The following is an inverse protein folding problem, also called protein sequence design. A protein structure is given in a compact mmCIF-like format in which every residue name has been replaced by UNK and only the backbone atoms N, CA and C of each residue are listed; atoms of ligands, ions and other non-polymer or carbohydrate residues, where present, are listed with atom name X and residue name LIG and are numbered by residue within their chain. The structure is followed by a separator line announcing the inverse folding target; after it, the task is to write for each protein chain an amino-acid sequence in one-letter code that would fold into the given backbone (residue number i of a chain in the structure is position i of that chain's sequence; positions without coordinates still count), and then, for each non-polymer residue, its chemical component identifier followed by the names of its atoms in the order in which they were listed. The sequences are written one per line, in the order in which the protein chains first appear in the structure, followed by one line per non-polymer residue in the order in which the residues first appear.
data_IF_845925178658
#
_entry.id   IF_845925178658
#
_cell.length_a   1.000
_cell.length_b   1.000
_cell.length_c   1.000
_cell.angle_alpha   90.00
_cell.angle_beta   90.00
_cell.angle_gamma   90.00
#
_symmetry.space_group_name_H-M   'P 1'
#
loop_
_entity.id
_entity.type
_entity.pdbx_description
1 polymer ?
#
# COMPACT_ATOMS: atom_id res chain seq x y z
N UNK A 1 14.47 7.17 2.04
CA UNK A 1 13.67 7.20 4.03
C UNK A 1 14.08 6.34 4.57
N UNK A 2 12.68 5.35 4.29
CA UNK A 2 13.01 4.27 5.24
C UNK A 2 13.89 2.75 4.92
N UNK A 3 14.35 3.07 4.08
CA UNK A 3 15.83 2.56 3.85
C UNK A 3 16.70 2.36 4.87
N UNK A 4 17.27 4.01 4.83
CA UNK A 4 18.07 4.46 5.40
C UNK A 4 17.96 4.76 7.26
N UNK A 5 16.33 4.60 7.51
CA UNK A 5 15.61 4.57 8.63
C UNK A 5 15.65 2.92 9.31
N UNK A 6 15.76 1.93 8.35
CA UNK A 6 16.12 0.28 8.89
C UNK A 6 17.65 0.51 9.04
N UNK A 7 18.61 1.15 8.12
CA UNK A 7 20.09 0.71 8.59
C UNK A 7 20.32 1.43 9.74
N UNK A 8 19.88 2.26 10.44
CA UNK A 8 20.74 2.98 11.04
C UNK A 8 19.83 2.22 12.51
N UNK A 9 19.05 1.85 12.41
CA UNK A 9 18.32 0.67 13.27
C UNK A 9 19.08 -0.58 13.26
N UNK A 10 20.13 -0.81 12.16
CA UNK A 10 20.95 -2.21 12.72
C UNK A 10 20.53 -3.14 11.60
N UNK A 11 19.16 -2.87 10.74
CA UNK A 11 18.73 -4.15 9.94
C UNK A 11 18.96 -3.97 9.04
N UNK A 12 19.65 -4.87 8.83
CA UNK A 12 19.99 -5.33 7.07
C UNK A 12 19.22 -5.87 5.93
N UNK A 13 17.95 -4.96 5.86
CA UNK A 13 17.23 -5.00 4.71
C UNK A 13 17.37 -4.17 3.47
N UNK A 14 17.21 -4.81 2.01
CA UNK A 14 17.38 -3.88 1.27
C UNK A 14 15.66 -3.81 0.61
N UNK A 15 15.39 -2.45 0.28
CA UNK A 15 14.25 -2.37 0.14
C UNK A 15 14.00 -1.72 -1.49
N UNK A 16 13.54 -3.02 -2.40
CA UNK A 16 13.04 -2.57 -4.00
C UNK A 16 12.25 -1.61 -4.48
N UNK A 17 12.64 -0.43 -4.83
CA UNK A 17 10.87 0.26 -5.28
C UNK A 17 10.20 -0.01 -6.51
N UNK A 18 8.85 -1.10 -6.39
CA UNK A 18 8.47 -1.19 -7.90
C UNK A 18 7.34 -0.07 -7.82
N UNK A 19 7.07 0.84 -7.24
CA UNK A 19 6.26 1.97 -7.45
C UNK A 19 6.27 3.07 -8.86
N UNK A 20 5.37 2.63 -9.53
CA UNK A 20 5.01 3.33 -10.71
C UNK A 20 3.92 4.68 -10.80
N UNK A 21 4.48 5.95 -10.88
CA UNK A 21 3.37 6.79 -10.16
C UNK A 21 2.00 6.94 -11.53
N UNK A 22 1.05 7.10 -10.33
CA UNK A 22 -0.33 6.83 -11.43
C UNK A 22 -0.95 5.91 -11.51
N UNK A 23 -0.12 4.76 -10.95
CA UNK A 23 -0.63 3.26 -11.47
C UNK A 23 -1.87 2.78 -10.62
N UNK A 24 -2.75 2.09 -11.17
CA UNK A 24 -3.67 2.02 -10.72
C UNK A 24 -3.48 0.48 -10.45
N UNK A 25 -4.95 -0.31 -9.52
CA UNK A 25 -4.68 -1.68 -9.22
C UNK A 25 -4.51 -2.58 -10.58
N UNK A 26 -4.88 -2.28 -11.79
CA UNK A 26 -4.69 -2.83 -12.49
C UNK A 26 -3.16 -2.93 -13.42
N UNK A 27 -3.04 -1.74 -13.29
CA UNK A 27 -1.24 -1.31 -13.78
C UNK A 27 -0.71 -2.10 -12.56
N UNK A 28 -0.87 -2.53 -11.54
CA UNK A 28 0.29 -2.77 -10.75
C UNK A 28 0.21 -4.78 -11.07
N UNK A 29 -1.27 -5.16 -11.26
CA UNK A 29 -1.53 -6.51 -11.31
C UNK A 29 -0.75 -6.83 -12.94
N UNK A 30 -0.54 -5.98 -13.83
CA UNK A 30 0.01 -6.27 -15.22
C UNK A 30 1.64 -6.40 -15.05
N UNK A 31 2.29 -5.57 -14.03
CA UNK A 31 3.63 -5.85 -13.56
C UNK A 31 3.94 -6.87 -13.05
N UNK A 32 2.83 -7.34 -11.66
CA UNK A 32 3.62 -8.25 -10.50
C UNK A 32 3.73 -9.26 -10.69
N UNK A 33 3.75 -9.98 -12.10
CA UNK A 33 4.44 -11.19 -12.38
C UNK A 33 5.91 -11.16 -12.28
N UNK A 34 6.46 -10.04 -13.08
CA UNK A 34 7.48 -9.45 -13.67
C UNK A 34 8.25 -9.18 -12.42
N UNK A 35 7.38 -8.04 -11.51
CA UNK A 35 8.38 -7.47 -10.29
C UNK A 35 8.43 -8.24 -9.07
N UNK A 36 7.43 -9.32 -9.12
CA UNK A 36 7.68 -10.40 -8.14
C UNK A 36 8.80 -11.37 -8.48
N UNK A 37 9.38 -11.71 -10.01
CA UNK A 37 10.27 -12.94 -10.53
C UNK A 37 11.17 -12.37 -10.05
N UNK A 38 12.15 -11.75 -9.08
CA UNK A 38 13.25 -11.78 -8.77
C UNK A 38 13.23 -12.85 -7.64
N UNK A 39 14.79 -13.37 -7.13
CA UNK A 39 15.03 -14.48 -6.47
C UNK A 39 15.23 -13.37 -5.07
N UNK A 40 14.84 -13.99 -4.04
CA UNK A 40 15.61 -13.05 -2.58
C UNK A 40 14.21 -11.83 -2.10
N UNK A 41 13.34 -11.71 -2.64
CA UNK A 41 11.84 -11.49 -2.21
C UNK A 41 11.17 -11.78 -0.83
N UNK A 42 11.45 -11.21 -0.19
CA UNK A 42 10.88 -11.85 1.69
C UNK A 42 9.29 -11.17 2.10
N UNK A 43 9.49 -10.04 1.61
CA UNK A 43 8.32 -9.22 1.79
C UNK A 43 7.54 -8.61 0.52
N UNK A 44 6.80 -8.16 0.43
CA UNK A 44 6.04 -7.39 -0.64
C UNK A 44 4.94 -6.17 0.54
N UNK A 45 5.20 -5.26 0.65
CA UNK A 45 4.58 -4.09 0.40
C UNK A 45 3.16 -3.57 -0.26
N UNK A 46 1.97 -4.20 -0.80
CA UNK A 46 1.34 -4.05 -1.58
C UNK A 46 0.51 -2.46 -1.08
N UNK A 47 0.51 -1.85 -2.01
CA UNK A 47 -0.01 -0.54 -1.64
C UNK A 47 -0.80 0.66 -2.91
N UNK A 48 -1.63 -0.15 -3.41
CA UNK A 48 -2.31 0.26 -4.53
C UNK A 48 -3.96 0.65 -4.23
N UNK A 49 -4.55 1.21 -5.11
CA UNK A 49 -5.83 1.76 -5.22
C UNK A 49 -6.00 2.90 -5.08
N UNK A 50 -5.61 3.28 -4.54
CA UNK A 50 -5.53 5.15 -4.27
C UNK A 50 -5.70 5.95 -5.71
N UNK A 51 -5.35 5.46 -7.06
CA UNK A 51 -5.48 5.73 -8.37
C UNK A 51 -6.38 5.47 -9.01
N UNK A 52 -7.07 4.25 -8.72
CA UNK A 52 -8.63 3.60 -8.62
C UNK A 52 -9.48 4.97 -8.20
N UNK A 53 -9.26 4.70 -6.99
CA UNK A 53 -10.11 6.07 -6.17
C UNK A 53 -10.55 6.76 -7.00
N UNK A 54 -9.46 7.45 -7.35
CA UNK A 54 -9.58 9.43 -7.96
C UNK A 54 -9.69 8.87 -8.76
N UNK A 55 -10.01 7.92 -10.21
CA UNK A 55 -10.64 7.97 -11.04
C UNK A 55 -11.60 7.13 -11.38
N UNK A 56 -12.72 6.91 -9.78
CA UNK A 56 -13.77 6.04 -9.31
C UNK A 56 -14.11 5.11 -10.71
N UNK A 57 -13.45 4.40 -10.28
CA UNK A 57 -13.40 2.62 -10.60
C UNK A 57 -13.74 2.02 -9.82
N UNK A 58 -14.52 1.21 -10.00
CA UNK A 58 -15.61 0.38 -9.10
C UNK A 58 -14.50 -0.29 -8.22
N UNK A 59 -15.13 -0.38 -6.60
CA UNK A 59 -14.52 -0.80 -5.58
C UNK A 59 -14.55 -2.49 -5.88
N UNK A 60 -15.35 -3.01 -6.43
CA UNK A 60 -15.01 -4.58 -6.96
C UNK A 60 -14.06 -4.78 -7.73
N UNK A 61 -13.57 -4.13 -9.22
CA UNK A 61 -13.05 -4.02 -9.72
C UNK A 61 -11.17 -3.73 -8.94
N UNK A 62 -10.69 -2.77 -8.21
CA UNK A 62 -10.02 -3.23 -7.35
C UNK A 62 -9.99 -3.87 -6.62
N UNK A 63 -10.79 -4.21 -5.85
CA UNK A 63 -10.45 -5.78 -4.94
C UNK A 63 -9.90 -7.09 -6.08
N UNK A 64 -10.64 -7.18 -7.08
CA UNK A 64 -10.18 -7.85 -7.74
C UNK A 64 -8.75 -8.48 -7.92
N UNK A 65 -8.30 -6.89 -8.75
CA UNK A 65 -7.00 -6.61 -9.23
C UNK A 65 -6.00 -7.27 -7.93
N UNK A 66 -6.46 -6.52 -6.67
CA UNK A 66 -5.59 -6.60 -5.68
C UNK A 66 -5.65 -7.85 -4.92
N UNK A 67 -6.10 -8.78 -4.86
CA UNK A 67 -6.72 -10.24 -4.73
C UNK A 67 -6.00 -10.98 -5.71
N UNK A 68 -5.88 -10.80 -7.15
CA UNK A 68 -4.94 -11.32 -7.65
C UNK A 68 -3.62 -11.25 -7.64
N UNK A 69 -3.01 -9.80 -7.41
CA UNK A 69 -1.71 -9.24 -6.79
C UNK A 69 -1.25 -10.47 -5.78
N UNK A 70 -1.87 -10.57 -4.64
CA UNK A 70 -1.85 -11.39 -3.35
C UNK A 70 -1.51 -12.72 -3.62
N UNK A 71 -2.68 -13.45 -4.62
CA UNK A 71 -2.10 -14.82 -4.84
C UNK A 71 -0.93 -14.74 -5.31
N UNK A 72 -0.45 -14.02 -6.53
CA UNK A 72 0.76 -14.09 -7.33
C UNK A 72 1.97 -14.26 -5.99
N UNK A 73 1.65 -13.39 -5.08
CA UNK A 73 2.72 -13.34 -4.03
C UNK A 73 2.72 -14.23 -3.01
N UNK A 74 1.89 -14.52 -2.64
CA UNK A 74 1.44 -16.17 -2.04
C UNK A 74 1.77 -17.36 -2.31
N UNK A 75 1.67 -17.37 -3.87
CA UNK A 75 2.26 -18.68 -4.94
C UNK A 75 3.36 -18.59 -4.49
N UNK A 76 4.13 -17.30 -4.74
CA UNK A 76 5.80 -17.36 -4.48
C UNK A 76 6.21 -16.81 -3.30
N UNK A 77 5.53 -17.64 -1.62
CA UNK A 77 6.05 -17.69 -0.49
C UNK A 77 5.85 -16.43 -0.26
N UNK A 78 5.92 -15.34 -0.43
CA UNK A 78 6.16 -13.93 -0.61
C UNK A 78 5.58 -13.11 0.62
N UNK A 79 5.72 -12.93 1.57
CA UNK A 79 4.79 -12.46 2.73
C UNK A 79 4.52 -10.80 2.43
N UNK A 80 3.42 -10.65 3.32
CA UNK A 80 2.56 -9.42 2.58
C UNK A 80 2.15 -8.13 3.59
N UNK A 81 2.48 -7.25 3.65
CA UNK A 81 1.72 -5.94 4.13
C UNK A 81 0.58 -5.39 3.39
N UNK A 82 -0.27 -5.60 3.79
CA UNK A 82 -1.44 -4.59 2.59
C UNK A 82 -1.72 -3.30 3.82
N UNK A 83 -1.53 -2.35 2.12
CA UNK A 83 -1.65 -0.76 3.06
C UNK A 83 -2.68 0.00 2.25
N UNK A 84 -3.72 0.27 3.15
CA UNK A 84 -4.99 0.47 3.05
C UNK A 84 -4.92 1.59 2.47
N UNK A 85 -6.48 2.52 1.84
CA UNK A 85 -6.62 3.27 1.73
C UNK A 85 -8.25 3.52 2.07
N UNK A 86 -8.49 5.02 2.22
CA UNK A 86 -9.80 5.46 2.25
C UNK A 86 -10.08 6.23 1.77
N UNK A 87 -11.68 6.02 0.96
CA UNK A 87 -12.50 6.91 -0.03
C UNK A 87 -12.99 8.18 0.86
N UNK A 88 -12.85 9.29 -0.14
CA UNK A 88 -13.41 10.60 0.32
C UNK A 88 -15.18 10.27 0.19
N UNK A 89 -15.49 10.91 0.44
CA UNK A 89 -17.11 11.10 0.44
C UNK A 89 -17.62 11.40 -0.90
N UNK A 90 -16.89 12.07 -1.52
CA UNK A 90 -17.06 12.71 -3.05
C UNK A 90 -17.80 11.69 -4.09
N UNK A 91 -17.80 10.92 -3.45
CA UNK A 91 -18.08 9.30 -4.53
C UNK A 91 -19.33 9.09 -4.48
N UNK A 92 -19.94 9.58 -2.91
CA UNK A 92 -20.97 9.11 -2.61
C UNK A 92 -20.67 8.03 -1.33
N UNK A 93 -21.41 7.54 -0.30
CA UNK A 93 -21.60 6.93 0.90
C UNK A 93 -21.32 5.55 0.33
N UNK A 94 -22.10 5.07 -0.96
CA UNK A 94 -22.23 3.66 -0.98
C UNK A 94 -20.70 3.35 -1.43
N UNK A 95 -20.12 4.27 -2.52
CA UNK A 95 -18.82 3.80 -3.05
C UNK A 95 -18.25 4.28 -1.81
N UNK A 96 -18.08 4.83 -0.78
CA UNK A 96 -16.69 4.78 0.18
C UNK A 96 -16.59 3.60 0.92
N UNK A 97 -18.23 3.40 1.21
CA UNK A 97 -18.69 2.14 2.19
C UNK A 97 -17.59 0.48 1.78
N UNK A 98 -17.71 0.41 0.41
CA UNK A 98 -17.62 -0.29 -0.53
C UNK A 98 -15.93 -0.63 -0.35
N UNK A 99 -15.10 0.61 -0.49
CA UNK A 99 -13.48 0.71 -1.19
C UNK A 99 -13.38 0.55 0.20
N UNK A 100 -13.90 1.35 1.24
CA UNK A 100 -13.10 1.44 2.59
C UNK A 100 -13.03 -0.40 3.45
N UNK A 101 -13.77 -1.04 2.88
CA UNK A 101 -13.99 -2.41 3.40
C UNK A 101 -13.23 -3.66 2.38
N UNK A 102 -12.42 -2.72 1.01
CA UNK A 102 -11.56 -3.68 0.28
C UNK A 102 -10.77 -4.29 1.20
N UNK A 103 -9.74 -3.61 1.77
CA UNK A 103 -8.40 -3.57 2.56
C UNK A 103 -8.88 -4.87 3.62
N UNK A 104 -9.40 -4.53 4.51
CA UNK A 104 -9.93 -5.35 5.48
C UNK A 104 -10.30 -6.77 5.57
N UNK A 105 -11.60 -6.68 4.04
CA UNK A 105 -11.64 -7.82 4.24
C UNK A 105 -10.86 -8.77 3.12
N UNK A 106 -10.01 -8.42 2.39
CA UNK A 106 -8.64 -9.11 1.68
C UNK A 106 -7.61 -9.44 3.07
N UNK A 107 -7.42 -8.72 3.87
CA UNK A 107 -6.79 -9.12 5.40
C UNK A 107 -7.16 -9.79 5.53
N UNK A 108 -8.16 -9.74 6.25
CA UNK A 108 -8.87 -11.28 6.98
C UNK A 108 -8.69 -12.56 6.18
N UNK A 109 -9.37 -12.63 4.31
CA UNK A 109 -9.47 -13.58 3.65
C UNK A 109 -8.02 -14.24 3.62
N UNK A 110 -7.12 -13.50 3.42
CA UNK A 110 -5.30 -14.12 3.14
C UNK A 110 -4.81 -14.44 4.48
N UNK A 111 -5.24 -13.98 5.70
CA UNK A 111 -4.39 -13.31 6.99
C UNK A 111 -3.18 -12.67 6.59
N UNK A 112 -3.54 -11.40 5.72
CA UNK A 112 -2.25 -10.13 6.02
C UNK A 112 -2.44 -9.43 6.79
N UNK A 113 -0.94 -9.00 7.25
CA UNK A 113 -1.19 -7.81 7.88
C UNK A 113 -1.60 -6.83 7.49
N UNK A 114 -2.12 -5.89 7.79
CA UNK A 114 -3.31 -4.95 7.28
C UNK A 114 -2.27 -3.61 8.00
N UNK A 115 -2.17 -2.15 7.38
CA UNK A 115 -1.86 -1.10 7.63
C UNK A 115 -3.19 -0.33 6.94
N UNK A 116 -4.16 -0.36 8.23
CA UNK A 116 -5.69 0.10 7.97
C UNK A 116 -5.62 1.46 6.77
N UNK A 117 -5.20 2.40 7.30
CA UNK A 117 -5.03 3.72 6.09
C UNK A 117 -3.12 4.03 6.51
N UNK A 118 -2.36 4.25 5.28
CA UNK A 118 -1.27 4.41 5.35
C UNK A 118 -1.05 5.66 5.72
N UNK A 119 -1.89 6.79 5.12
CA UNK A 119 -2.11 8.20 5.14
C UNK A 119 -2.80 8.90 6.78
N UNK A 120 -2.29 7.81 7.18
CA UNK A 120 -2.78 8.31 8.88
C UNK A 120 -2.25 9.10 9.44
N UNK A 121 -2.60 10.52 9.66
CA UNK A 121 -1.94 11.76 10.44
C UNK A 121 -1.37 12.52 9.37
N UNK A 122 -1.47 11.91 7.87
CA UNK A 122 -0.75 12.83 6.89
C UNK A 122 -1.90 13.43 6.20
N UNK A 123 -2.92 12.65 5.63
CA UNK A 123 -3.76 13.06 4.49
C UNK A 123 -4.87 14.61 5.87
N UNK A 124 -4.80 15.26 4.46
CA UNK A 124 -5.34 16.58 5.01
C UNK A 124 -4.93 17.29 5.55
N UNK A 125 -3.36 17.19 6.17
CA UNK A 125 -2.48 18.39 6.73
C UNK A 125 -1.95 19.08 6.03
N UNK A 126 -2.28 20.00 5.56
CA UNK A 126 -1.07 21.40 4.90
C UNK A 126 0.11 21.09 5.24
N UNK A 127 0.53 20.87 6.39
CA UNK A 127 2.68 21.01 6.83
C UNK A 127 3.09 19.52 6.27
N UNK A 128 1.80 18.55 5.67
CA UNK A 128 2.53 17.12 5.50
C UNK A 128 2.04 16.70 4.18
N UNK A 129 1.22 17.89 3.27
CA UNK A 129 1.55 17.60 2.32
C UNK A 129 1.71 18.62 0.79
N UNK A 130 2.08 18.48 -0.16
CA UNK A 130 2.55 19.20 -1.02
C UNK A 130 1.16 19.87 -1.50
N UNK A 131 1.12 21.51 -2.21
CA UNK A 131 0.17 22.47 -2.43
C UNK A 131 -1.09 21.82 -2.96
N UNK A 132 -0.97 20.85 -3.38
CA UNK A 132 -2.11 20.07 -4.13
C UNK A 132 -3.24 19.20 -3.13
N UNK A 133 -2.54 19.13 -1.34
CA UNK A 133 -3.30 18.76 -1.04
C UNK A 133 -3.61 17.11 -0.69
N UNK A 134 -2.94 16.51 -1.87
CA UNK A 134 -3.15 15.21 -1.93
C UNK A 134 -1.71 14.59 -1.47
N UNK A 135 -0.56 14.91 -2.16
CA UNK A 135 0.51 14.06 -2.04
C UNK A 135 1.01 14.75 -0.84
N UNK A 136 2.20 13.58 -0.14
CA UNK A 136 2.94 13.70 0.96
C UNK A 136 4.18 14.85 0.26
N UNK A 137 4.45 15.54 1.24
CA UNK A 137 5.94 16.22 1.29
C UNK A 137 7.18 15.43 1.92
N UNK A 138 7.98 16.15 2.18
CA UNK A 138 8.91 15.26 2.96
C UNK A 138 8.59 15.20 4.24
N UNK A 139 8.24 15.90 5.03
CA UNK A 139 7.73 15.49 6.50
C UNK A 139 6.59 14.88 6.48
N UNK A 140 5.62 14.71 5.89
CA UNK A 140 4.75 13.47 5.78
C UNK A 140 5.30 12.14 4.88
N UNK A 141 6.29 11.96 4.38
CA UNK A 141 6.97 11.16 4.03
C UNK A 141 7.51 10.30 5.04
N UNK A 142 8.09 10.77 5.94
CA UNK A 142 8.89 11.01 7.14
C UNK A 142 7.42 9.74 8.11
N UNK A 143 6.64 10.42 7.99
CA UNK A 143 5.82 9.72 8.53
C UNK A 143 5.20 8.80 8.03
N UNK A 144 4.93 8.56 6.86
CA UNK A 144 4.26 7.21 6.20
C UNK A 144 5.53 6.34 6.26
N UNK A 145 7.03 6.76 6.37
CA UNK A 145 7.98 5.89 6.40
C UNK A 145 7.90 4.89 8.15
N UNK A 146 7.77 6.04 8.88
CA UNK A 146 7.96 5.64 10.13
C UNK A 146 6.46 4.58 10.63
N UNK A 147 5.57 4.74 9.38
CA UNK A 147 4.08 4.00 10.19
C UNK A 147 4.63 2.42 8.76
N UNK A 148 5.20 2.36 8.16
CA UNK A 148 6.02 0.99 7.15
C UNK A 148 6.54 0.28 7.66
N UNK A 149 7.84 1.15 8.63
CA UNK A 149 9.09 0.92 9.51
C UNK A 149 8.40 0.02 11.12
N UNK A 150 7.66 0.20 11.73
CA UNK A 150 7.13 -0.37 12.29
C UNK A 150 5.92 -1.93 11.96
N UNK A 151 5.20 -1.61 10.93
CA UNK A 151 5.03 -3.17 10.25
C UNK A 151 5.66 -3.82 9.75
N UNK A 152 6.88 -3.40 9.29
CA UNK A 152 8.26 -4.11 8.41
C UNK A 152 8.90 -5.17 9.51
N UNK A 153 9.12 -4.06 10.95
CA UNK A 153 9.95 -4.53 12.36
C UNK A 153 8.86 -6.21 12.74
N UNK A 154 7.24 -5.37 12.81
CA UNK A 154 7.09 -6.85 13.56
C UNK A 154 7.02 -8.44 12.45
N UNK A 155 7.52 -8.26 11.38
CA UNK A 155 7.66 -9.23 10.33
C UNK A 155 8.86 -10.11 10.82
N UNK A 156 10.12 -9.33 11.52
CA UNK A 156 11.89 -10.02 11.11
C UNK A 156 11.91 -9.91 12.71
N UNK A 157 10.97 -9.58 13.63
CA UNK A 157 11.22 -9.77 15.07
C UNK A 157 10.28 -11.12 15.78
#
# INVERSE_FOLDING_TARGET
VLQKSLELEGHNIKIVNGSVSGSTSAGGLNIAEWALSENGIDLMILCLGANDMLRGIQPSETKQNLERIIKIAQFKKIKIILAGMLAPTSHGAEYKKKFDQIYLNLSKKYNLKLIPFLLEGVAFNPALNLSDGMHPNREGTIVISETLKKSILSYIN
#
